data_IF_707355521185
#
_entry.id   IF_707355521185
#
_cell.length_a   1.000
_cell.length_b   1.000
_cell.length_c   1.000
_cell.angle_alpha   90.00
_cell.angle_beta   90.00
_cell.angle_gamma   90.00
#
_symmetry.space_group_name_H-M   'P 1'
#
loop_
_entity.id
_entity.type
_entity.pdbx_description
1 polymer ?
#
# COMPACT_ATOMS: atom_id res chain seq x y z
N UNK A 1 -10.27 -10.34 29.42
CA UNK A 1 -9.91 -11.09 29.11
C UNK A 1 -9.75 -11.15 27.19
N UNK A 2 -8.85 -11.19 26.86
CA UNK A 2 -8.46 -11.25 25.27
C UNK A 2 -8.71 -12.67 25.51
N UNK A 3 -9.45 -13.60 24.30
CA UNK A 3 -9.64 -15.24 24.49
C UNK A 3 -8.99 -14.87 22.64
N UNK A 4 -8.17 -15.97 22.79
CA UNK A 4 -7.31 -15.84 21.56
C UNK A 4 -7.78 -17.59 20.92
N UNK A 5 -7.88 -17.52 19.96
CA UNK A 5 -8.11 -18.60 18.73
C UNK A 5 -7.16 -18.76 17.65
N UNK A 6 -7.41 -19.77 17.43
CA UNK A 6 -6.05 -20.35 16.28
C UNK A 6 -7.45 -20.87 15.35
N UNK A 7 -6.87 -20.47 14.36
CA UNK A 7 -8.17 -21.10 13.03
C UNK A 7 -7.01 -21.65 12.14
N UNK A 8 -7.34 -22.59 10.94
CA UNK A 8 -6.75 -23.00 9.86
C UNK A 8 -6.49 -22.08 8.93
N UNK A 9 -5.97 -21.56 8.70
CA UNK A 9 -4.86 -20.91 7.20
C UNK A 9 -5.77 -20.86 6.37
N UNK A 10 -6.17 -20.05 5.63
CA UNK A 10 -6.70 -20.26 3.89
C UNK A 10 -6.03 -19.31 3.21
N UNK A 11 -6.07 -19.25 1.94
CA UNK A 11 -5.51 -18.36 1.25
C UNK A 11 -6.89 -17.51 0.38
N UNK A 12 -6.56 -16.11 1.17
CA UNK A 12 -7.96 -15.14 0.70
C UNK A 12 -6.99 -14.15 -0.67
N UNK A 13 -7.67 -13.64 -1.49
CA UNK A 13 -7.41 -12.82 -2.81
C UNK A 13 -6.64 -11.94 -1.90
N UNK A 14 -5.59 -11.11 -2.49
CA UNK A 14 -4.61 -10.01 -1.73
C UNK A 14 -4.30 -8.91 -3.03
N UNK A 15 -3.96 -7.34 -2.43
CA UNK A 15 -3.37 -7.15 -3.15
C UNK A 15 -2.22 -6.63 -3.55
N UNK A 16 -1.78 -5.97 -4.40
CA UNK A 16 0.03 -5.94 -4.62
C UNK A 16 0.60 -5.21 -3.78
N UNK A 17 1.73 -5.63 -3.10
CA UNK A 17 2.65 -5.09 -2.69
C UNK A 17 4.19 -5.45 -3.21
N UNK A 18 4.34 -3.98 -3.69
CA UNK A 18 5.36 -4.37 -4.86
C UNK A 18 6.84 -3.25 -4.82
N UNK A 19 8.15 -3.49 -4.54
CA UNK A 19 9.19 -2.46 -4.65
C UNK A 19 9.93 -2.63 -6.00
N UNK A 20 10.21 -1.55 -6.86
CA UNK A 20 10.61 -1.67 -7.50
C UNK A 20 12.20 -0.62 -7.58
N UNK A 21 13.55 -1.29 -7.14
CA UNK A 21 14.69 -0.81 -6.84
C UNK A 21 15.58 -1.10 -8.24
N UNK A 22 16.36 0.60 -8.14
CA UNK A 22 17.41 0.29 -9.41
C UNK A 22 18.18 1.67 -9.37
N UNK A 23 18.83 1.85 -10.27
CA UNK A 23 19.79 3.63 -10.15
C UNK A 23 19.03 3.83 -11.22
N UNK A 24 19.55 5.08 -11.66
CA UNK A 24 18.81 6.33 -12.33
C UNK A 24 19.07 5.74 -13.76
N UNK A 25 17.84 5.80 -14.47
CA UNK A 25 17.76 5.37 -16.43
C UNK A 25 17.44 3.67 -16.63
N UNK A 26 17.01 3.00 -15.25
CA UNK A 26 16.72 1.65 -15.25
C UNK A 26 15.27 1.38 -15.46
N UNK A 27 14.69 2.16 -16.08
CA UNK A 27 13.32 2.31 -16.49
C UNK A 27 12.48 2.27 -15.03
N UNK A 28 12.64 2.02 -13.84
CA UNK A 28 11.67 2.14 -12.82
C UNK A 28 10.28 2.74 -13.38
N UNK A 29 10.12 3.81 -13.25
CA UNK A 29 8.55 4.54 -13.59
C UNK A 29 8.15 3.82 -14.58
N UNK A 30 8.49 3.64 -15.84
CA UNK A 30 8.18 2.86 -17.02
C UNK A 30 7.41 1.62 -16.76
N UNK A 31 8.52 1.01 -15.92
CA UNK A 31 8.13 -0.99 -15.74
C UNK A 31 7.13 -0.36 -14.42
N UNK A 32 6.68 0.56 -13.64
CA UNK A 32 5.83 0.57 -12.38
C UNK A 32 4.71 1.21 -13.62
N UNK A 33 4.39 1.48 -14.09
CA UNK A 33 3.36 2.21 -14.94
C UNK A 33 2.69 0.85 -16.04
N UNK A 34 3.82 0.09 -16.58
CA UNK A 34 3.71 -0.95 -16.71
C UNK A 34 2.83 -2.21 -16.71
N UNK A 35 3.08 -2.41 -15.33
CA UNK A 35 2.62 -3.18 -14.09
C UNK A 35 1.55 -3.09 -13.66
N UNK A 36 1.27 -1.66 -13.18
CA UNK A 36 0.27 -0.84 -12.68
C UNK A 36 -0.87 -1.01 -13.49
N UNK A 37 -1.27 -0.49 -15.10
CA UNK A 37 -2.22 -0.56 -15.91
C UNK A 37 -2.43 -2.22 -16.24
N UNK A 38 -2.03 -3.31 -15.80
CA UNK A 38 -1.97 -4.67 -16.10
C UNK A 38 -2.76 -5.01 -14.72
N UNK A 39 -2.31 -4.37 -13.72
CA UNK A 39 -2.92 -4.43 -11.97
C UNK A 39 -4.33 -4.00 -11.99
N UNK A 40 -5.05 -3.04 -12.58
CA UNK A 40 -6.11 -2.18 -12.09
C UNK A 40 -6.17 -1.21 -13.36
N UNK A 41 -7.44 -0.63 -13.65
CA UNK A 41 -7.87 0.62 -14.57
C UNK A 41 -7.80 2.13 -14.10
N UNK A 42 -8.03 2.14 -12.96
CA UNK A 42 -7.80 3.77 -12.13
C UNK A 42 -6.17 3.53 -11.48
N UNK A 43 -5.24 4.33 -12.22
CA UNK A 43 -4.05 4.27 -11.58
C UNK A 43 -3.85 5.74 -10.82
N UNK A 44 -3.15 6.24 -9.90
CA UNK A 44 -3.06 7.49 -9.03
C UNK A 44 -1.35 6.99 -9.31
N UNK A 45 -0.35 8.33 -9.94
CA UNK A 45 0.76 7.91 -9.21
C UNK A 45 1.31 9.26 -8.58
N UNK A 46 2.20 9.20 -7.34
CA UNK A 46 2.52 10.01 -6.57
C UNK A 46 3.89 10.20 -7.37
N UNK A 47 3.99 11.91 -7.84
CA UNK A 47 5.53 11.49 -8.42
C UNK A 47 6.84 12.69 -7.46
N UNK A 48 7.12 12.37 -7.18
CA UNK A 48 8.72 12.84 -6.43
C UNK A 48 9.72 13.45 -7.36
N UNK A 49 10.10 13.22 -8.36
CA UNK A 49 10.84 13.47 -9.67
C UNK A 49 10.30 14.44 -10.49
N UNK A 50 9.66 15.81 -10.18
CA UNK A 50 9.51 16.91 -10.19
C UNK A 50 9.04 16.71 -11.71
N UNK A 51 7.95 15.75 -11.63
CA UNK A 51 6.75 15.49 -12.39
C UNK A 51 6.82 14.93 -14.10
N UNK A 52 8.23 14.28 -13.70
CA UNK A 52 8.94 13.24 -14.63
C UNK A 52 7.82 12.44 -15.43
N UNK A 53 6.84 11.99 -14.46
CA UNK A 53 6.41 10.33 -15.40
C UNK A 53 5.24 11.23 -15.87
N UNK A 54 4.66 12.60 -15.83
CA UNK A 54 3.72 13.20 -16.87
C UNK A 54 4.16 13.01 -18.27
N UNK A 55 5.56 12.61 -18.29
CA UNK A 55 6.38 12.64 -19.78
C UNK A 55 5.61 11.12 -20.58
N UNK A 56 4.98 9.94 -19.91
CA UNK A 56 4.79 8.71 -20.32
C UNK A 56 2.87 8.91 -20.54
N UNK A 57 2.38 10.41 -20.20
CA UNK A 57 1.02 10.22 -20.07
C UNK A 57 -0.15 10.33 -21.74
N UNK A 58 1.20 9.94 -22.81
CA UNK A 58 1.02 9.88 -24.43
C UNK A 58 1.07 7.97 -24.81
N UNK A 59 1.33 7.72 -23.40
CA UNK A 59 1.75 5.96 -23.51
C UNK A 59 0.49 4.92 -22.49
N UNK A 60 0.38 6.10 -21.34
CA UNK A 60 -0.50 5.30 -20.42
C UNK A 60 -1.25 6.22 -19.76
N UNK A 61 -2.98 6.06 -19.61
CA UNK A 61 -3.55 6.51 -18.69
C UNK A 61 -3.40 6.43 -17.21
N UNK A 62 -2.72 7.84 -16.55
CA UNK A 62 -3.11 7.80 -15.19
C UNK A 62 -3.42 9.42 -14.64
N UNK A 63 -3.68 8.96 -13.35
CA UNK A 63 -3.41 10.66 -12.61
C UNK A 63 -2.12 10.85 -11.94
N UNK A 64 -2.11 12.12 -11.58
CA UNK A 64 -0.55 12.12 -10.86
C UNK A 64 -0.85 13.48 -10.08
N UNK A 65 -0.09 13.16 -8.90
CA UNK A 65 0.04 14.15 -7.92
C UNK A 65 1.85 14.47 -7.59
N UNK A 66 2.12 15.39 -8.30
CA UNK A 66 3.21 16.22 -7.93
C UNK A 66 3.35 16.48 -6.34
N UNK A 67 4.70 16.07 -5.73
CA UNK A 67 4.69 16.25 -4.54
C UNK A 67 6.62 17.36 -4.54
N UNK A 68 6.58 18.40 -4.22
CA UNK A 68 7.89 18.90 -3.74
C UNK A 68 8.50 19.22 -2.65
N UNK A 69 8.32 18.27 -1.53
CA UNK A 69 8.33 18.18 -0.20
C UNK A 69 7.94 17.16 0.24
N UNK A 70 8.65 16.19 1.19
CA UNK A 70 8.68 14.77 1.16
C UNK A 70 8.64 14.64 2.75
N UNK A 71 7.56 15.23 3.38
CA UNK A 71 7.17 14.91 4.80
C UNK A 71 6.14 14.06 4.60
N UNK A 72 6.95 12.79 5.86
CA UNK A 72 6.05 11.40 6.03
C UNK A 72 4.13 11.66 6.20
N UNK A 73 3.74 12.61 6.43
CA UNK A 73 2.43 13.01 6.81
C UNK A 73 1.41 13.63 5.24
N UNK A 74 2.49 13.81 4.63
CA UNK A 74 2.01 13.90 2.79
C UNK A 74 1.41 12.97 1.88
N UNK A 75 2.53 11.63 2.55
CA UNK A 75 2.37 10.64 1.62
C UNK A 75 1.12 9.69 2.28
N UNK A 76 1.01 9.96 3.29
CA UNK A 76 -0.15 9.02 4.53
C UNK A 76 -1.74 9.86 3.65
N UNK A 77 -1.70 11.05 3.57
CA UNK A 77 -2.92 12.13 3.26
C UNK A 77 -2.88 11.36 1.45
N UNK A 78 -2.16 11.29 0.77
CA UNK A 78 -2.02 11.10 -0.81
C UNK A 78 -2.83 9.68 -0.40
N UNK A 79 -2.42 8.94 0.06
CA UNK A 79 -2.56 7.30 -0.04
C UNK A 79 -4.06 7.73 0.35
N UNK A 80 -4.27 8.73 1.47
CA UNK A 80 -6.18 8.56 1.76
C UNK A 80 -6.98 8.48 0.80
N UNK A 81 -6.46 10.17 -0.43
CA UNK A 81 -7.29 10.33 -1.48
C UNK A 81 -7.21 9.29 -2.41
N UNK A 82 -6.29 8.84 -2.58
CA UNK A 82 -6.42 8.04 -3.70
C UNK A 82 -7.64 6.76 -2.89
N UNK A 83 -7.54 6.38 -2.02
CA UNK A 83 -8.32 5.33 -1.53
C UNK A 83 -9.86 5.22 -1.18
N UNK A 84 -10.02 7.43 -0.88
CA UNK A 84 -11.20 7.74 -1.15
C UNK A 84 -11.92 7.73 -2.72
N UNK A 85 -10.92 7.85 -3.64
CA UNK A 85 -11.22 8.58 -5.15
C UNK A 85 -11.35 7.41 -5.58
N UNK A 86 -10.97 6.41 -5.22
CA UNK A 86 -11.47 4.62 -5.61
C UNK A 86 -10.03 4.24 -6.75
N UNK A 87 -9.03 4.86 -6.89
CA UNK A 87 -7.78 4.26 -7.53
C UNK A 87 -7.46 2.45 -7.39
N UNK A 88 -7.31 2.19 -8.30
CA UNK A 88 -7.02 0.80 -8.27
C UNK A 88 -6.18 0.33 -7.75
N UNK A 89 -4.52 1.59 -8.36
CA UNK A 89 -3.54 0.81 -8.36
C UNK A 89 -2.77 2.42 -7.81
N UNK A 90 -1.82 2.42 -6.96
CA UNK A 90 -0.98 3.34 -6.05
C UNK A 90 0.23 3.48 -6.81
N UNK A 91 1.20 4.06 -7.28
CA UNK A 91 2.59 4.33 -7.45
C UNK A 91 3.23 5.17 -7.16
N UNK A 92 4.07 4.90 -5.91
CA UNK A 92 4.84 6.10 -5.71
C UNK A 92 6.20 5.98 -6.14
N UNK A 93 6.37 7.10 -6.90
CA UNK A 93 7.96 7.29 -7.95
C UNK A 93 8.39 8.44 -7.22
N UNK A 94 9.18 8.31 -6.36
CA UNK A 94 9.82 7.65 -5.68
C UNK A 94 9.93 7.60 -4.44
N UNK A 95 9.73 6.42 -3.12
CA UNK A 95 10.02 6.36 -2.38
C UNK A 95 10.90 6.89 -1.47
N UNK A 96 11.99 6.79 -2.24
CA UNK A 96 13.42 7.56 -1.76
C UNK A 96 14.04 9.42 -1.06
N UNK A 97 12.36 9.66 -1.80
CA UNK A 97 12.56 11.09 -1.63
C UNK A 97 11.63 11.07 -0.42
N UNK A 98 10.76 10.40 0.30
CA UNK A 98 10.42 10.42 1.99
C UNK A 98 11.49 9.66 2.53
N UNK A 99 12.97 9.42 2.07
CA UNK A 99 14.18 9.04 2.92
C UNK A 99 14.80 10.36 3.23
N UNK A 100 15.16 10.75 2.06
CA UNK A 100 16.52 11.37 2.42
C UNK A 100 16.52 13.41 1.48
N UNK A 101 15.34 13.31 0.78
CA UNK A 101 15.02 14.39 0.48
C UNK A 101 14.36 15.53 1.29
N UNK A 102 14.03 17.07 0.92
CA UNK A 102 13.72 18.25 1.55
C UNK A 102 12.46 17.54 2.27
N UNK A 103 12.28 18.09 3.44
CA UNK A 103 11.12 17.74 4.73
C UNK A 103 11.42 15.80 4.98
N UNK A 104 11.96 14.97 4.40
CA UNK A 104 11.90 13.81 4.33
C UNK A 104 12.22 13.24 5.78
N UNK A 105 12.52 11.95 6.08
CA UNK A 105 13.09 11.20 7.61
C UNK A 105 14.52 11.90 8.25
N UNK A 106 15.37 11.67 7.05
CA UNK A 106 16.99 12.63 7.88
C UNK A 106 16.49 13.61 7.93
N UNK A 107 15.86 14.89 7.52
CA UNK A 107 16.25 16.26 7.84
C UNK A 107 14.73 16.43 9.24
N UNK A 108 14.09 15.30 8.98
CA UNK A 108 13.04 15.57 10.55
C UNK A 108 13.60 14.98 11.79
N UNK A 109 14.51 13.63 11.51
CA UNK A 109 15.63 13.81 12.14
C UNK A 109 16.61 14.78 13.32
N UNK A 110 17.28 15.62 11.87
CA UNK A 110 18.20 16.43 12.21
C UNK A 110 17.37 18.05 13.25
N UNK A 111 16.19 18.14 12.71
CA UNK A 111 15.54 18.86 13.13
C UNK A 111 15.08 18.64 14.67
N UNK A 112 14.04 17.25 14.58
CA UNK A 112 14.37 17.01 15.93
C UNK A 112 15.61 16.99 17.42
N UNK A 113 17.12 16.28 16.66
CA UNK A 113 17.76 16.35 17.36
C UNK A 113 18.12 17.83 17.85
N UNK A 114 18.02 18.74 16.40
CA UNK A 114 18.76 20.14 16.90
C UNK A 114 17.46 21.14 18.15
N UNK A 115 16.20 20.99 18.06
CA UNK A 115 15.65 21.52 19.29
C UNK A 115 15.66 20.84 20.68
N UNK A 116 16.05 19.88 21.03
CA UNK A 116 16.60 19.17 21.99
C UNK A 116 17.64 19.46 22.51
N UNK A 117 18.73 20.41 21.79
CA UNK A 117 19.80 21.18 22.68
C UNK A 117 20.63 20.38 22.44
N UNK A 118 21.02 19.02 22.56
CA UNK A 118 22.28 18.20 22.26
C UNK A 118 22.73 17.56 21.16
N UNK A 119 22.02 17.98 20.02
CA UNK A 119 22.76 17.21 18.67
C UNK A 119 22.08 15.88 18.92
N UNK A 120 21.44 14.89 19.56
CA UNK A 120 21.57 13.97 19.79
C UNK A 120 20.48 12.87 18.83
N UNK A 121 21.65 12.03 17.99
CA UNK A 121 20.13 12.01 16.26
C UNK A 121 19.24 10.66 16.96
N UNK A 122 19.68 9.97 18.72
CA UNK A 122 18.92 9.28 19.34
C UNK A 122 17.26 9.63 20.30
N UNK A 123 17.88 11.42 20.20
CA UNK A 123 16.45 11.36 20.71
C UNK A 123 15.25 12.20 19.15
N UNK A 124 16.61 12.50 17.87
CA UNK A 124 15.62 13.21 17.16
C UNK A 124 14.60 11.79 15.93
N UNK A 125 15.46 10.52 15.96
CA UNK A 125 14.78 9.12 15.90
C UNK A 125 13.45 8.58 16.74
N UNK A 126 13.61 8.90 17.89
CA UNK A 126 12.50 8.65 19.00
C UNK A 126 11.39 9.77 18.61
N UNK A 127 11.32 11.16 17.96
CA UNK A 127 10.17 11.86 17.28
C UNK A 127 10.38 11.57 16.05
N UNK A 128 11.20 11.13 15.13
CA UNK A 128 10.43 10.82 13.74
C UNK A 128 10.30 9.32 13.56
N UNK A 129 10.06 8.49 14.22
CA UNK A 129 10.16 6.93 13.83
C UNK A 129 8.43 6.78 14.22
N UNK A 130 7.62 7.42 14.89
CA UNK A 130 6.57 7.26 14.42
C UNK A 130 5.83 8.18 13.34
N UNK A 131 6.69 8.71 12.81
CA UNK A 131 6.06 9.34 11.77
C UNK A 131 6.28 8.63 10.37
N UNK A 132 7.93 7.92 10.20
CA UNK A 132 8.19 6.69 9.54
C UNK A 132 6.75 5.71 9.41
N UNK A 133 6.55 5.02 10.90
CA UNK A 133 6.15 3.99 11.12
C UNK A 133 4.55 3.83 10.45
N UNK A 134 4.08 5.41 10.34
CA UNK A 134 2.33 5.51 10.25
C UNK A 134 2.19 5.77 8.50
N UNK A 135 3.81 5.77 7.87
CA UNK A 135 3.52 6.38 6.24
C UNK A 135 3.76 4.66 6.05
N UNK A 136 4.79 3.62 6.58
CA UNK A 136 5.02 2.67 6.29
C UNK A 136 3.23 1.69 6.23
N UNK A 137 2.86 2.36 7.27
CA UNK A 137 1.67 1.34 7.44
C UNK A 137 0.75 1.89 7.02
N UNK A 138 0.30 3.32 6.65
CA UNK A 138 -0.47 3.88 5.45
C UNK A 138 -0.05 3.36 4.04
N UNK A 139 0.97 3.03 3.68
CA UNK A 139 1.22 2.47 2.34
C UNK A 139 0.71 1.07 2.03
N UNK A 140 1.64 -0.42 3.53
CA UNK A 140 1.02 -1.49 3.31
C UNK A 140 -0.37 -1.97 3.86
N UNK A 141 -1.50 -0.70 3.85
CA UNK A 141 -3.20 -0.35 3.88
C UNK A 141 -3.41 -0.29 3.21
N UNK A 142 -2.66 0.35 1.97
CA UNK A 142 -3.54 0.97 0.96
C UNK A 142 -4.80 -0.22 0.37
N UNK A 143 -6.09 -0.26 0.16
CA UNK A 143 -7.01 -0.88 -0.50
C UNK A 143 -7.29 -1.77 -1.33
N UNK A 144 -6.19 -0.90 -2.62
CA UNK A 144 -5.99 -0.99 -3.83
C UNK A 144 -4.52 -1.86 -3.91
N UNK A 145 -3.87 -1.56 -4.92
CA UNK A 145 -2.62 -2.35 -5.37
C UNK A 145 -1.63 -1.07 -5.07
N UNK A 146 -0.21 -1.57 -4.52
CA UNK A 146 0.68 -0.40 -4.49
C UNK A 146 2.02 -1.10 -5.19
N UNK A 147 2.55 -0.03 -5.76
CA UNK A 147 3.89 -0.11 -6.53
C UNK A 147 4.46 1.16 -5.62
N UNK A 148 6.28 0.96 -5.38
CA UNK A 148 6.46 1.77 -5.04
C UNK A 148 8.37 1.56 -5.86
N UNK A 149 8.62 2.63 -5.98
CA UNK A 149 9.66 2.63 -6.60
C UNK A 149 11.13 3.57 -5.43
N UNK A 150 12.00 2.67 -5.86
CA UNK A 150 13.47 3.34 -4.54
C UNK A 150 14.87 3.55 -6.04
N UNK A 151 15.24 4.49 -5.61
CA UNK A 151 16.78 4.65 -5.91
C UNK A 151 17.81 3.63 -5.19
N UNK A 152 18.76 3.59 -6.08
CA UNK A 152 19.47 2.86 -5.52
C UNK A 152 20.88 3.45 -5.29
N UNK A 153 21.86 2.72 -4.21
CA UNK A 153 22.99 3.93 -4.10
C UNK A 153 24.15 3.23 -5.17
N UNK A 154 24.69 4.03 -5.80
CA UNK A 154 25.39 3.38 -7.31
C UNK A 154 26.86 3.48 -7.00
N UNK A 155 27.74 1.97 -7.71
CA UNK A 155 29.09 2.14 -7.52
C UNK A 155 29.23 2.24 -9.29
N UNK A 156 30.80 2.58 -9.05
CA UNK A 156 31.51 1.49 -10.62
C UNK A 156 31.90 0.73 -10.18
N UNK A 157 31.61 -0.68 -10.86
CA UNK A 157 32.20 -1.66 -11.29
C UNK A 157 32.89 -1.91 -12.10
N UNK A 158 34.14 -2.80 -12.58
CA UNK A 158 34.75 -3.30 -13.88
C UNK A 158 34.30 -4.34 -14.33
N UNK A 159 33.26 -4.44 -15.26
CA UNK A 159 32.75 -5.88 -15.29
C UNK A 159 33.60 -6.20 -17.10
N UNK A 160 33.58 -7.65 -17.30
CA UNK A 160 34.31 -8.21 -18.16
C UNK A 160 32.77 -8.39 -19.06
N UNK A 161 32.88 -7.38 -20.29
CA UNK A 161 32.08 -8.05 -21.52
C UNK A 161 32.30 -9.82 -21.73
N UNK A 162 30.96 -9.98 -23.04
CA UNK A 162 31.47 -11.09 -23.80
C UNK A 162 32.32 -11.33 -25.04
N UNK A 163 33.42 -10.40 -25.06
CA UNK A 163 34.49 -10.66 -25.29
C UNK A 163 35.87 -10.25 -24.55
N UNK A 164 35.49 -10.31 -23.59
CA UNK A 164 36.63 -10.16 -22.83
C UNK A 164 37.17 -8.53 -22.18
N UNK A 165 36.37 -7.82 -22.45
CA UNK A 165 36.90 -6.21 -22.69
C UNK A 165 36.31 -6.06 -21.09
N UNK A 166 36.95 -5.00 -20.66
CA UNK A 166 36.64 -4.21 -19.53
C UNK A 166 36.25 -3.07 -19.38
N UNK A 167 35.02 -3.28 -18.98
CA UNK A 167 33.82 -2.25 -19.19
C UNK A 167 33.44 -1.59 -17.22
N UNK A 168 33.65 -0.30 -17.41
CA UNK A 168 32.71 0.12 -16.23
C UNK A 168 31.29 -0.06 -16.26
N UNK A 169 30.82 -0.66 -15.40
CA UNK A 169 29.40 -0.62 -15.34
C UNK A 169 28.78 -0.04 -13.81
N UNK A 170 28.12 0.69 -14.42
CA UNK A 170 27.36 1.64 -12.79
C UNK A 170 26.06 0.13 -11.96
N UNK A 171 26.49 -0.19 -10.85
CA UNK A 171 25.78 -1.21 -10.55
C UNK A 171 24.98 -0.51 -9.14
N UNK A 172 23.39 -0.61 -8.61
CA UNK A 172 22.76 0.16 -7.67
C UNK A 172 23.26 -1.44 -6.42
N UNK A 173 23.67 -0.89 -5.51
CA UNK A 173 23.74 -1.54 -4.33
C UNK A 173 22.98 -1.79 -3.02
N UNK A 174 22.14 -0.55 -2.76
CA UNK A 174 20.95 -0.61 -1.75
C UNK A 174 20.29 0.36 -2.02
N UNK A 175 18.89 -0.14 -1.78
CA UNK A 175 17.90 0.92 -1.60
C UNK A 175 18.50 2.38 -0.94
N UNK A 176 18.22 3.46 -1.04
CA UNK A 176 18.19 5.00 -0.77
C UNK A 176 17.05 4.72 0.07
N UNK A 177 16.99 4.27 1.58
CA UNK A 177 16.04 3.71 2.16
C UNK A 177 16.36 3.15 3.37
N UNK A 178 16.02 3.64 4.70
CA UNK A 178 16.20 2.54 6.04
C UNK A 178 16.11 1.09 5.49
N UNK A 179 17.21 0.93 6.33
CA UNK A 179 17.51 -0.87 6.21
C UNK A 179 16.68 -1.49 7.07
N UNK A 180 16.16 -2.59 5.58
CA UNK A 180 14.91 -4.00 5.81
C UNK A 180 14.20 -3.20 5.59
N UNK A 181 13.52 -1.56 4.52
CA UNK A 181 12.64 -1.60 3.90
C UNK A 181 11.91 -3.01 2.99
N UNK A 182 13.24 -3.24 2.14
CA UNK A 182 12.39 -4.87 1.53
C UNK A 182 11.68 -5.57 2.49
N UNK A 183 11.41 -5.99 3.47
CA UNK A 183 10.93 -6.67 4.43
C UNK A 183 9.46 -6.17 4.59
N UNK A 184 8.86 -4.97 4.12
CA UNK A 184 7.26 -4.63 4.09
C UNK A 184 6.67 -5.12 3.38
N UNK A 185 7.23 -5.31 1.84
CA UNK A 185 7.01 -5.64 0.20
C UNK A 185 6.50 -6.59 0.28
N UNK A 186 5.62 -7.75 -0.25
CA UNK A 186 5.83 -8.99 -1.02
C UNK A 186 7.07 -9.40 -2.08
N UNK A 187 6.92 -8.40 -2.68
CA UNK A 187 8.10 -8.49 -3.86
C UNK A 187 9.06 -7.58 -3.84
N UNK A 188 10.18 -7.95 -3.72
CA UNK A 188 11.23 -6.68 -4.73
C UNK A 188 12.02 -7.30 -5.52
N UNK A 189 11.71 -6.31 -6.66
CA UNK A 189 12.82 -6.44 -7.89
C UNK A 189 13.54 -5.62 -8.19
N UNK A 190 14.68 -5.33 -8.38
CA UNK A 190 16.29 -4.77 -9.03
C UNK A 190 16.04 -4.72 -10.48
N UNK A 191 15.80 -3.67 -10.98
CA UNK A 191 16.17 -2.76 -12.25
C UNK A 191 17.44 -2.85 -12.71
N UNK A 192 18.08 -2.99 -13.47
CA UNK A 192 19.38 -2.52 -14.07
C UNK A 192 19.66 -1.95 -15.32
N UNK A 193 20.07 -0.90 -15.57
CA UNK A 193 20.34 -0.24 -17.21
C UNK A 193 19.83 -0.54 -18.16
N UNK A 194 19.96 -2.29 -18.38
CA UNK A 194 19.15 -2.86 -19.89
C UNK A 194 17.74 -2.98 -19.25
N UNK A 195 17.10 -2.49 -18.37
CA UNK A 195 16.02 -2.74 -17.95
C UNK A 195 15.53 -3.99 -17.74
N UNK A 196 16.96 -4.58 -17.26
CA UNK A 196 16.54 -6.28 -16.29
C UNK A 196 16.10 -6.31 -15.47
N UNK A 197 15.04 -6.78 -14.65
CA UNK A 197 14.22 -6.88 -13.90
C UNK A 197 14.56 -8.10 -12.81
N UNK A 198 15.28 -8.11 -11.58
CA UNK A 198 15.85 -9.38 -11.55
C UNK A 198 14.87 -9.27 -10.00
N UNK A 199 13.69 -10.64 -9.85
CA UNK A 199 13.34 -10.24 -8.40
C UNK A 199 14.31 -10.78 -7.26
N UNK A 200 14.66 -10.09 -6.37
CA UNK A 200 15.47 -10.46 -5.18
C UNK A 200 14.82 -11.03 -3.86
N UNK A 201 13.32 -10.49 -4.02
CA UNK A 201 12.84 -11.07 -2.98
C UNK A 201 11.24 -11.38 -3.39
N UNK A 202 10.20 -12.32 -3.31
CA UNK A 202 9.23 -12.68 -3.17
C UNK A 202 8.55 -13.32 -2.43
N UNK A 203 7.21 -13.31 -1.66
CA UNK A 203 6.24 -14.73 -1.43
C UNK A 203 5.81 -15.21 -1.78
N UNK A 204 5.58 -15.08 -3.31
CA UNK A 204 4.86 -15.59 -4.74
C UNK A 204 5.69 -16.57 -4.94
N UNK A 205 6.20 -17.76 -4.44
CA UNK A 205 7.10 -18.83 -5.36
C UNK A 205 7.22 -18.64 -6.80
N UNK A 206 6.22 -18.30 -7.90
CA UNK A 206 6.23 -18.48 -9.27
C UNK A 206 6.98 -17.30 -9.44
N UNK A 207 7.30 -16.00 -8.56
CA UNK A 207 7.98 -15.41 -8.94
C UNK A 207 9.18 -15.05 -8.83
N UNK A 208 9.89 -15.73 -7.53
CA UNK A 208 11.04 -15.92 -6.47
C UNK A 208 12.20 -16.60 -7.76
N UNK A 209 13.18 -15.32 -7.77
CA UNK A 209 14.55 -15.30 -8.58
C UNK A 209 14.15 -15.85 -10.04
N UNK A 210 13.11 -14.84 -10.50
CA UNK A 210 12.82 -14.64 -11.79
C UNK A 210 13.81 -13.36 -12.54
N UNK A 211 14.65 -13.33 -13.71
CA UNK A 211 15.25 -13.01 -15.07
C UNK A 211 14.62 -12.39 -15.48
N UNK A 212 13.88 -11.31 -15.54
CA UNK A 212 13.04 -10.94 -16.65
C UNK A 212 13.42 -9.38 -17.59
N UNK A 213 14.25 -9.45 -18.58
CA UNK A 213 14.55 -8.13 -19.80
C UNK A 213 13.05 -7.75 -20.23
N UNK A 214 13.13 -6.15 -19.53
CA UNK A 214 11.69 -5.15 -19.79
C UNK A 214 10.86 -6.33 -19.89
N UNK A 215 10.86 -5.82 -18.71
CA UNK A 215 9.16 -6.58 -17.88
C UNK A 215 8.24 -5.97 -18.44
N UNK A 216 7.04 -7.04 -19.18
CA UNK A 216 6.08 -6.82 -19.57
C UNK A 216 4.89 -7.32 -18.77
N UNK A 217 3.79 -7.27 -19.55
CA UNK A 217 2.46 -7.58 -19.05
C UNK A 217 2.60 -8.97 -18.44
N UNK A 218 3.02 -9.38 -19.25
CA UNK A 218 3.16 -10.85 -18.09
C UNK A 218 3.38 -11.08 -16.89
N UNK A 219 4.80 -10.39 -16.64
CA UNK A 219 5.07 -10.18 -15.49
C UNK A 219 3.83 -10.16 -14.56
N UNK A 220 2.97 -8.88 -14.82
CA UNK A 220 1.84 -8.13 -13.69
C UNK A 220 0.83 -9.71 -13.69
N UNK A 221 0.78 -9.99 -14.83
CA UNK A 221 -0.33 -11.34 -14.86
C UNK A 221 0.04 -11.97 -14.20
N UNK A 222 1.10 -12.78 -13.89
CA UNK A 222 1.72 -13.69 -12.83
C UNK A 222 1.55 -13.39 -11.78
N UNK A 223 1.99 -11.95 -11.70
CA UNK A 223 1.65 -11.42 -10.09
C UNK A 223 -0.28 -11.90 -9.67
N UNK A 224 -0.97 -10.97 -10.43
CA UNK A 224 -2.39 -11.38 -10.41
C UNK A 224 -2.79 -12.68 -10.23
N UNK A 225 -2.32 -13.65 -11.01
CA UNK A 225 -2.58 -14.99 -10.63
C UNK A 225 -2.08 -15.37 -9.35
N UNK A 226 -1.02 -14.67 -8.82
CA UNK A 226 -0.73 -15.37 -7.40
C UNK A 226 -1.97 -14.94 -6.45
N UNK A 227 -2.43 -13.63 -6.73
CA UNK A 227 -3.11 -12.87 -5.95
C UNK A 227 -4.44 -13.14 -5.92
N UNK A 228 -4.84 -13.88 -6.97
CA UNK A 228 -5.85 -14.19 -7.39
C UNK A 228 -6.52 -15.70 -6.35
N UNK A 229 -5.40 -16.65 -6.79
CA UNK A 229 -5.55 -18.35 -6.25
C UNK A 229 -6.07 -18.20 -4.83
N UNK A 230 -6.51 -17.09 -4.29
CA UNK A 230 -7.24 -17.97 -2.95
C UNK A 230 -8.55 -17.15 -2.88
N UNK A 231 -9.47 -17.31 -1.82
CA UNK A 231 -10.75 -16.94 -2.17
C UNK A 231 -11.28 -15.54 -2.08
N UNK A 232 -12.49 -15.64 -2.30
CA UNK A 232 -12.57 -13.75 -2.67
C UNK A 232 -12.41 -13.38 -1.46
N UNK A 233 -12.22 -12.22 -1.26
CA UNK A 233 -12.28 -11.35 -0.54
C UNK A 233 -13.50 -10.38 -0.64
N UNK A 234 -14.34 -10.42 0.00
CA UNK A 234 -15.73 -8.93 0.22
C UNK A 234 -14.53 -7.71 -0.21
N UNK A 235 -15.34 -6.90 -0.88
CA UNK A 235 -14.66 -5.38 -0.95
C UNK A 235 -15.48 -4.49 0.33
N UNK A 236 -14.90 -3.52 -0.10
CA UNK A 236 -15.86 -1.91 1.02
C UNK A 236 -17.18 -2.52 0.75
N UNK A 237 -17.65 -2.24 -0.81
CA UNK A 237 -18.74 -1.80 -1.39
C UNK A 237 -19.97 -3.48 -0.56
N UNK A 238 -19.01 -4.18 -0.75
CA UNK A 238 -19.64 -6.12 -0.52
C UNK A 238 -19.87 -5.78 0.69
N UNK A 239 -19.25 -5.06 2.02
CA UNK A 239 -19.55 -5.04 3.35
C UNK A 239 -20.41 -4.24 3.94
N UNK A 240 -20.66 -2.89 2.46
CA UNK A 240 -21.31 -2.01 2.68
C UNK A 240 -23.11 -2.58 2.38
N UNK A 241 -23.29 -3.41 1.25
CA UNK A 241 -23.96 -3.66 0.79
C UNK A 241 -24.52 -4.45 2.14
N UNK A 242 -23.84 -5.72 3.13
CA UNK A 242 -24.38 -6.51 4.00
C UNK A 242 -24.55 -5.73 5.07
N UNK A 243 -23.72 -4.48 5.23
CA UNK A 243 -24.43 -3.39 6.36
C UNK A 243 -25.22 -2.65 5.91
N UNK A 244 -25.73 -2.63 5.24
CA UNK A 244 -26.97 -2.06 4.90
C UNK A 244 -28.08 -2.43 4.15
N UNK A 245 -28.16 -3.97 4.06
CA UNK A 245 -29.06 -5.27 4.30
C UNK A 245 -30.34 -5.27 5.46
N UNK A 246 -31.57 -4.92 5.33
CA UNK A 246 -31.94 -4.72 6.70
C UNK A 246 -32.34 -6.51 7.56
N UNK A 247 -32.02 -6.97 7.01
CA UNK A 247 -32.27 -8.31 7.53
C UNK A 247 -31.22 -8.80 8.60
N UNK A 248 -29.97 -8.19 8.44
CA UNK A 248 -28.85 -8.12 9.30
C UNK A 248 -28.81 -8.24 10.44
N UNK A 249 -28.64 -9.11 11.31
CA UNK A 249 -29.14 -9.23 12.91
C UNK A 249 -27.78 -8.43 13.36
N UNK A 250 -28.13 -8.14 15.01
CA UNK A 250 -27.29 -7.46 15.94
C UNK A 250 -25.51 -8.45 16.00
N UNK A 251 -25.83 -9.88 16.09
CA UNK A 251 -25.00 -11.14 16.15
C UNK A 251 -24.01 -10.48 14.84
N UNK A 252 -24.74 -10.78 13.98
CA UNK A 252 -23.91 -10.44 12.33
C UNK A 252 -23.27 -9.28 12.64
N UNK A 253 -23.99 -8.33 12.91
CA UNK A 253 -22.97 -6.83 12.94
C UNK A 253 -21.92 -6.64 13.80
N UNK A 254 -21.91 -7.61 14.77
CA UNK A 254 -20.77 -7.68 15.43
C UNK A 254 -19.47 -8.79 14.68
N UNK A 255 -19.90 -9.55 13.76
CA UNK A 255 -18.59 -10.30 13.30
C UNK A 255 -18.89 -9.75 11.76
N UNK A 256 -19.53 -8.48 11.30
CA UNK A 256 -18.95 -7.86 10.00
C UNK A 256 -18.30 -7.43 10.36
N UNK A 257 -18.40 -6.23 11.93
CA UNK A 257 -17.63 -5.14 12.34
C UNK A 257 -15.68 -5.80 12.28
N UNK A 258 -15.85 -7.09 13.03
CA UNK A 258 -14.86 -7.82 12.98
C UNK A 258 -13.78 -8.26 11.55
N UNK A 259 -14.55 -8.27 11.21
CA UNK A 259 -14.16 -9.11 9.60
C UNK A 259 -13.77 -7.74 8.69
N UNK A 260 -14.46 -6.74 9.01
CA UNK A 260 -13.61 -5.84 8.24
C UNK A 260 -12.99 -4.85 9.20
N UNK A 261 -12.56 -5.19 9.77
CA UNK A 261 -11.63 -4.83 10.82
C UNK A 261 -9.73 -5.74 10.45
N UNK A 262 -10.42 -6.84 10.08
CA UNK A 262 -9.45 -7.86 10.06
C UNK A 262 -8.77 -7.58 8.59
N UNK A 263 -9.98 -6.69 7.44
CA UNK A 263 -9.25 -6.74 6.42
C UNK A 263 -9.13 -5.15 6.14
N UNK A 264 -8.79 -4.22 7.35
CA UNK A 264 -8.54 -2.75 7.44
C UNK A 264 -9.51 -2.48 6.54
N UNK A 265 -10.58 -2.64 6.87
CA UNK A 265 -11.65 -1.85 5.71
C UNK A 265 -12.55 -1.05 6.33
N UNK A 266 -12.08 -0.76 7.93
CA UNK A 266 -13.17 0.58 8.85
C UNK A 266 -12.94 1.93 8.48
N UNK A 267 -11.82 2.02 7.91
CA UNK A 267 -11.73 3.67 7.42
C UNK A 267 -12.49 3.76 5.78
N UNK A 268 -12.60 2.88 5.50
CA UNK A 268 -12.78 3.01 3.59
C UNK A 268 -14.00 3.88 3.66
N UNK A 269 -13.64 5.12 3.12
CA UNK A 269 -14.84 5.87 2.44
C UNK A 269 -16.00 5.28 1.65
N UNK A 270 -17.64 5.42 2.30
CA UNK A 270 -18.60 4.61 1.61
C UNK A 270 -19.68 6.09 1.60
N UNK A 271 -20.90 5.70 0.62
CA UNK A 271 -21.64 7.12 0.90
C UNK A 271 -22.89 6.05 1.48
N UNK A 272 -23.42 6.67 2.49
CA UNK A 272 -24.57 6.56 3.43
C UNK A 272 -25.94 6.51 2.50
N UNK A 273 -27.02 5.49 2.94
CA UNK A 273 -28.22 5.72 2.44
C UNK A 273 -29.05 7.13 1.58
N UNK A 274 -28.25 8.01 2.80
CA UNK A 274 -28.76 9.23 2.46
C UNK A 274 -27.72 10.13 1.29
N UNK A 275 -26.63 9.18 0.66
CA UNK A 275 -25.66 10.19 -0.45
C UNK A 275 -24.77 11.36 0.24
N UNK A 276 -24.76 10.78 2.02
CA UNK A 276 -23.38 11.42 3.01
C UNK A 276 -22.27 10.67 2.64
N UNK A 277 -21.24 11.21 2.55
CA UNK A 277 -19.99 10.46 2.75
C UNK A 277 -19.54 10.16 4.01
N UNK A 278 -18.79 9.22 4.52
CA UNK A 278 -18.79 8.12 5.61
C UNK A 278 -17.75 7.18 5.98
N UNK A 279 -17.71 6.92 6.66
CA UNK A 279 -16.64 5.32 6.71
C UNK A 279 -17.66 3.80 6.88
N UNK A 280 -17.13 2.93 6.81
CA UNK A 280 -17.44 1.55 6.83
C UNK A 280 -17.89 1.90 7.88
N UNK A 281 -17.12 1.66 8.59
CA UNK A 281 -16.96 1.53 10.35
C UNK A 281 -17.90 2.14 10.98
N UNK A 282 -17.99 3.65 11.03
CA UNK A 282 -19.17 4.12 11.58
C UNK A 282 -20.52 3.77 10.81
N UNK A 283 -20.61 3.42 9.66
CA UNK A 283 -22.21 2.38 8.77
C UNK A 283 -22.65 1.74 10.13
N UNK A 284 -21.61 0.16 9.75
CA UNK A 284 -21.61 -0.62 10.63
C UNK A 284 -21.64 -0.54 12.10
N UNK A 285 -21.52 0.65 13.16
CA UNK A 285 -21.53 0.91 14.57
C UNK A 285 -22.83 1.25 14.15
N UNK A 286 -23.54 2.61 13.54
CA UNK A 286 -24.65 2.97 13.34
C UNK A 286 -25.69 1.85 13.35
N UNK A 287 -25.71 1.01 12.32
CA UNK A 287 -26.21 -0.18 12.19
C UNK A 287 -26.62 -0.99 13.10
N UNK A 288 -25.55 -1.22 13.64
CA UNK A 288 -25.65 -2.47 14.93
C UNK A 288 -26.19 -1.92 16.12
N UNK A 289 -25.88 -0.63 16.34
CA UNK A 289 -26.22 -0.35 17.26
C UNK A 289 -27.95 -0.03 17.51
N UNK A 290 -28.36 0.34 16.05
CA UNK A 290 -30.37 0.26 15.79
C UNK A 290 -30.82 -1.12 15.76
N UNK A 291 -29.97 -2.06 15.26
CA UNK A 291 -30.51 -3.58 15.66
C UNK A 291 -30.27 -3.81 17.04
N UNK A 292 -29.44 -3.70 17.68
CA UNK A 292 -29.78 -3.67 19.34
C UNK A 292 -30.87 -2.85 20.08
N UNK A 293 -31.06 -2.31 19.61
CA UNK A 293 -32.28 -1.39 20.26
C UNK A 293 -33.70 -2.03 19.93
N UNK A 294 -34.04 -2.64 18.26
CA UNK A 294 -34.78 -3.12 17.91
C UNK A 294 -35.06 -4.65 18.32
N UNK A 295 -34.15 -5.32 18.55
CA UNK A 295 -33.93 -6.47 19.45
C UNK A 295 -33.94 -6.39 21.42
N UNK A 296 -33.52 -5.40 21.82
CA UNK A 296 -34.06 -5.01 23.20
C UNK A 296 -35.85 -5.05 23.13
N UNK A 297 -36.35 -4.02 22.45
CA UNK A 297 -37.49 -3.58 22.42
C UNK A 297 -38.57 -5.05 22.06
N UNK A 298 -38.28 -5.48 21.18
CA UNK A 298 -38.97 -7.27 21.27
C UNK A 298 -39.01 -7.65 22.31
N UNK A 299 -37.99 -7.60 22.51
CA UNK A 299 -37.92 -8.46 23.94
C UNK A 299 -38.48 -8.13 25.23
N UNK A 300 -38.92 -7.37 25.29
CA UNK A 300 -39.12 -6.49 26.47
C UNK A 300 -41.42 -6.42 25.93
N UNK A 301 -41.59 -6.38 24.82
CA UNK A 301 -43.20 -6.64 24.17
C UNK A 301 -43.37 -8.25 24.07
N UNK A 302 -42.36 -9.16 23.80
CA UNK A 302 -42.57 -10.58 24.54
C UNK A 302 -42.79 -10.40 26.04
N UNK A 303 -42.28 -9.96 26.48
CA UNK A 303 -42.13 -9.92 28.43
C UNK A 303 -43.45 -9.62 28.67
N UNK A 304 -43.85 -8.60 28.49
CA UNK A 304 -45.37 -8.13 28.10
C UNK A 304 -46.36 -9.01 28.15
N UNK A 305 -46.03 -9.39 26.67
CA UNK A 305 -47.63 -10.19 26.26
C UNK A 305 -47.40 -11.75 26.99
N UNK A 306 -46.23 -12.44 27.47
CA UNK A 306 -46.40 -13.29 28.31
C UNK A 306 -46.81 -13.21 30.04
N UNK A 307 -46.64 -11.80 30.48
CA UNK A 307 -47.74 -11.24 31.42
C UNK A 307 -48.59 -11.11 31.57
N UNK A 308 -49.75 -11.15 30.72
CA UNK A 308 -50.84 -11.02 30.43
C UNK A 308 -51.96 -12.23 30.34
#
# INVERSE_FOLDING_TARGET
MNTFTFVPATKEQAKARIALTGPTGSGKTYTALVIGTALGERIALVDTEHGSASKYADEFDFDTLQLTTFEPPALVDALAVAAHDGYDVVIVDSLSHFWSGAGGMLEQVDNAAKRTGAGNSFAGWKEARPLERAMIDALLAYPGHLIVTMRTKTEYVVDTDDRGRKVPRKVGLKPEQREGIEYEFDVVGDLDHENTLVISKSRAKPLSGLVIRKPGVEFADAVLDWLNAGKPTPSASDYLATALDPNTTYEEFHLLYEEVRRHNLLAAAVLDPGGASTTLGEIIVRRGTAAKKEKEAGKELEREAEAA
#
